data_IF_468248161043
#
_entry.id   IF_468248161043
#
_cell.length_a   1.000
_cell.length_b   1.000
_cell.length_c   1.000
_cell.angle_alpha   90.00
_cell.angle_beta   90.00
_cell.angle_gamma   90.00
#
_symmetry.space_group_name_H-M   'P 1'
#
loop_
_entity.id
_entity.type
_entity.pdbx_description
1 polymer ?
#
# COMPACT_ATOMS: atom_id res chain seq x y z
N UNK A 1 -5.09 2.04 -19.17
CA UNK A 1 -5.04 0.99 -17.75
C UNK A 1 -4.67 2.23 -16.53
N UNK A 2 -3.63 2.33 -17.00
CA UNK A 2 -2.74 3.45 -15.84
C UNK A 2 -3.38 4.72 -15.71
N UNK A 3 -3.81 5.34 -16.46
CA UNK A 3 -4.48 6.71 -16.36
C UNK A 3 -5.75 6.49 -15.37
N UNK A 4 -6.33 5.28 -15.65
CA UNK A 4 -7.23 5.05 -14.99
C UNK A 4 -7.19 4.88 -13.19
N UNK A 5 -5.86 4.46 -13.41
CA UNK A 5 -5.69 3.77 -11.86
C UNK A 5 -5.19 5.41 -11.40
N UNK A 6 -4.31 6.00 -12.25
CA UNK A 6 -3.77 7.66 -11.21
C UNK A 6 -5.31 8.46 -11.02
N UNK A 7 -6.43 8.38 -12.07
CA UNK A 7 -7.36 9.04 -11.42
C UNK A 7 -8.10 8.20 -10.18
N UNK A 8 -7.86 7.11 -10.01
CA UNK A 8 -8.10 6.62 -8.60
C UNK A 8 -7.96 6.73 -7.59
N UNK A 9 -6.42 7.06 -7.92
CA UNK A 9 -5.56 7.77 -6.66
C UNK A 9 -5.73 8.79 -6.02
N UNK A 10 -6.20 9.78 -7.24
CA UNK A 10 -5.97 11.10 -6.78
C UNK A 10 -7.47 11.17 -6.04
N UNK A 11 -8.56 10.16 -6.24
CA UNK A 11 -10.05 10.32 -5.98
C UNK A 11 -10.07 9.37 -4.38
N UNK A 12 -8.82 8.30 -4.17
CA UNK A 12 -8.78 7.85 -2.77
C UNK A 12 -7.96 8.95 -1.96
N UNK A 13 -7.06 9.73 -2.51
CA UNK A 13 -6.15 10.14 -1.54
C UNK A 13 -7.01 11.50 -0.60
N UNK A 14 -8.42 12.07 -1.59
CA UNK A 14 -8.84 13.21 -1.70
C UNK A 14 -9.79 12.98 -0.53
N UNK A 15 -10.50 11.54 -0.55
CA UNK A 15 -11.04 10.68 0.36
C UNK A 15 -10.98 10.48 1.61
N UNK A 16 -9.78 9.65 1.90
CA UNK A 16 -9.55 9.40 2.89
C UNK A 16 -8.98 10.55 3.59
N UNK A 17 -8.29 12.00 3.38
CA UNK A 17 -8.54 13.17 3.76
C UNK A 17 -9.47 13.90 4.52
N UNK A 18 -10.20 13.69 3.67
CA UNK A 18 -11.84 14.44 3.98
C UNK A 18 -11.81 13.64 5.22
N UNK A 19 -12.31 12.46 5.22
CA UNK A 19 -12.94 11.46 5.90
C UNK A 19 -11.85 11.37 7.17
N UNK A 20 -10.68 10.98 7.15
CA UNK A 20 -10.07 11.24 8.16
C UNK A 20 -8.97 12.18 8.71
N UNK A 21 -8.64 12.89 7.94
CA UNK A 21 -7.65 14.35 7.88
C UNK A 21 -8.43 15.17 8.99
N UNK A 22 -7.86 14.49 10.13
CA UNK A 22 -8.00 15.84 11.51
C UNK A 22 -7.75 16.81 11.41
N UNK A 23 -7.98 18.30 11.84
CA UNK A 23 -7.72 19.48 11.29
C UNK A 23 -6.15 19.42 12.38
N UNK A 24 -6.31 18.50 13.58
CA UNK A 24 -5.18 18.82 15.03
C UNK A 24 -4.15 18.06 14.59
N UNK A 25 -3.44 17.76 13.52
CA UNK A 25 -2.05 16.94 14.17
C UNK A 25 -1.31 17.73 13.35
N UNK A 26 -1.15 19.37 14.47
CA UNK A 26 -0.07 19.76 14.49
C UNK A 26 0.36 20.36 16.33
N UNK A 27 0.36 19.17 16.74
CA UNK A 27 0.82 19.05 18.26
C UNK A 27 1.15 17.65 18.45
N UNK A 28 1.89 16.98 18.84
CA UNK A 28 2.30 15.83 19.35
C UNK A 28 2.73 14.49 17.99
N UNK A 29 3.90 14.20 17.86
CA UNK A 29 5.36 13.63 18.44
C UNK A 29 6.17 14.40 17.87
N UNK A 30 6.91 14.88 18.71
CA UNK A 30 8.48 14.60 18.83
C UNK A 30 8.87 13.46 19.12
N UNK A 31 9.06 12.86 17.47
CA UNK A 31 9.96 11.96 17.36
C UNK A 31 11.28 12.03 16.74
N UNK A 32 12.43 12.36 16.84
CA UNK A 32 13.22 12.84 16.25
C UNK A 32 13.20 12.24 14.56
N UNK A 33 13.83 12.24 13.71
CA UNK A 33 14.39 11.46 12.43
C UNK A 33 14.72 10.41 13.19
N UNK A 34 13.56 9.22 13.44
CA UNK A 34 13.80 7.73 13.30
C UNK A 34 13.79 7.16 11.91
N UNK A 35 15.08 6.67 11.93
CA UNK A 35 14.94 6.01 10.32
C UNK A 35 13.98 5.60 9.74
N UNK A 36 13.24 5.13 8.53
CA UNK A 36 12.12 4.58 8.17
C UNK A 36 11.87 3.34 8.79
N UNK A 37 11.57 2.48 9.89
CA UNK A 37 11.65 1.85 10.44
C UNK A 37 10.93 0.32 9.29
N UNK A 38 11.16 -0.57 8.81
CA UNK A 38 10.80 -1.38 8.11
C UNK A 38 9.60 -2.02 8.53
N UNK A 39 8.21 -2.02 7.72
CA UNK A 39 7.00 -2.62 8.50
C UNK A 39 7.57 -4.15 8.99
N UNK A 40 7.16 -3.93 10.42
CA UNK A 40 7.02 -5.17 10.49
C UNK A 40 6.27 -6.82 9.85
N UNK A 41 7.58 -7.43 9.09
CA UNK A 41 6.49 -8.87 8.39
C UNK A 41 6.86 -9.96 9.42
N UNK A 42 5.64 -10.64 9.72
CA UNK A 42 5.80 -11.98 10.81
C UNK A 42 4.80 -12.92 9.58
N UNK A 43 4.44 -13.00 8.61
CA UNK A 43 3.98 -13.65 7.77
C UNK A 43 2.16 -13.53 8.43
N UNK A 44 1.58 -12.51 9.14
CA UNK A 44 0.03 -12.59 9.09
C UNK A 44 -0.68 -11.14 8.75
N UNK A 45 -1.71 -11.61 8.69
CA UNK A 45 -2.97 -10.86 7.69
C UNK A 45 -2.71 -9.40 8.17
N UNK A 46 -2.27 -9.05 9.42
CA UNK A 46 -2.01 -7.97 10.01
C UNK A 46 -0.52 -7.18 9.73
N UNK A 47 0.53 -7.66 9.08
CA UNK A 47 1.24 -7.14 8.51
C UNK A 47 1.85 -5.92 8.05
N UNK A 48 2.59 -4.92 8.78
CA UNK A 48 2.27 -3.89 8.40
C UNK A 48 1.52 -2.59 8.90
N UNK A 49 -0.15 -3.32 9.49
CA UNK A 49 -0.90 -2.35 9.71
C UNK A 49 -1.47 -2.50 11.08
N UNK A 50 -0.62 -2.84 11.88
CA UNK A 50 -0.88 -3.00 13.46
C UNK A 50 -0.93 -1.64 14.31
N UNK A 51 -0.24 -0.73 13.86
CA UNK A 51 -0.36 0.66 13.89
C UNK A 51 -1.15 2.01 13.29
N UNK A 52 -2.13 0.76 12.00
CA UNK A 52 -2.48 2.04 11.33
C UNK A 52 -3.97 1.62 11.44
N UNK A 53 -4.29 2.60 11.59
CA UNK A 53 -5.54 2.65 11.97
C UNK A 53 -6.91 3.26 10.86
N UNK A 54 -6.61 3.45 10.11
CA UNK A 54 -6.78 4.06 8.65
C UNK A 54 -6.95 3.13 7.65
N UNK A 55 -7.63 2.22 6.95
CA UNK A 55 -7.38 0.78 6.11
C UNK A 55 -8.45 1.04 5.00
N UNK A 56 -8.20 0.69 3.86
CA UNK A 56 -8.79 1.13 2.28
C UNK A 56 -8.48 -0.93 1.84
N UNK A 57 -9.72 -1.27 1.93
CA UNK A 57 -9.54 -2.46 0.98
C UNK A 57 -9.67 -2.13 -0.91
N UNK A 58 -9.13 -2.92 -1.63
CA UNK A 58 -9.21 -2.17 -2.60
C UNK A 58 -9.15 -3.86 -3.54
N UNK A 59 -10.47 -4.05 -3.75
CA UNK A 59 -10.95 -5.08 -4.69
C UNK A 59 -10.94 -4.69 -6.14
N UNK A 60 -9.90 -6.20 -6.96
CA UNK A 60 -9.66 -5.57 -8.39
C UNK A 60 -9.30 -6.78 -9.42
N UNK A 61 -9.49 -6.08 -10.66
CA UNK A 61 -8.78 -7.35 -11.14
C UNK A 61 -6.99 -7.77 -11.65
N UNK A 62 -6.65 -8.57 -11.88
CA UNK A 62 -5.27 -8.91 -12.03
C UNK A 62 -4.64 -7.89 -12.74
N UNK A 63 -4.99 -7.80 -14.34
CA UNK A 63 -4.31 -7.01 -14.89
C UNK A 63 -4.28 -5.46 -14.84
N UNK A 64 -5.26 -4.75 -14.08
CA UNK A 64 -5.59 -3.74 -13.59
C UNK A 64 -4.54 -3.36 -12.73
N UNK A 65 -4.53 -4.06 -11.49
CA UNK A 65 -3.72 -4.37 -9.88
C UNK A 65 -2.06 -4.16 -10.54
N UNK A 66 -1.85 -5.45 -11.99
CA UNK A 66 -0.44 -5.52 -12.21
C UNK A 66 0.06 -3.88 -12.65
N UNK A 67 -0.87 -3.18 -13.20
CA UNK A 67 -0.46 -2.36 -14.36
C UNK A 67 -0.57 -0.92 -12.81
N UNK A 68 -1.02 -1.01 -11.84
CA UNK A 68 -1.29 -0.12 -9.94
C UNK A 68 0.02 -0.41 -10.08
N UNK A 69 0.33 -1.81 -9.88
CA UNK A 69 1.50 -1.85 -8.66
C UNK A 69 3.05 -1.13 -10.01
N UNK A 70 2.96 -1.80 -10.90
CA UNK A 70 4.05 -0.91 -11.99
C UNK A 70 4.30 0.72 -11.65
N UNK A 71 2.96 1.05 -11.68
CA UNK A 71 2.85 2.47 -11.37
C UNK A 71 3.46 2.96 -10.21
N UNK A 72 3.14 2.33 -9.03
CA UNK A 72 3.25 2.55 -7.70
C UNK A 72 5.28 2.66 -7.45
N UNK A 73 5.73 1.71 -8.21
CA UNK A 73 7.09 1.15 -8.20
C UNK A 73 7.76 2.02 -9.14
N UNK A 74 7.69 2.24 -10.08
CA UNK A 74 8.26 2.67 -11.18
C UNK A 74 8.08 4.38 -11.72
N UNK A 75 6.88 4.82 -11.19
CA UNK A 75 6.74 5.94 -11.51
C UNK A 75 6.91 6.83 -10.60
N UNK A 76 5.92 6.32 -8.84
CA UNK A 76 6.17 6.76 -7.93
C UNK A 76 7.07 6.67 -7.18
N UNK A 77 7.91 5.97 -7.36
CA UNK A 77 9.41 5.90 -6.43
C UNK A 77 9.44 4.42 -5.11
N UNK A 78 8.50 4.01 -5.00
CA UNK A 78 7.97 3.23 -3.71
C UNK A 78 8.77 2.53 -3.26
N UNK A 79 8.60 2.40 -2.34
CA UNK A 79 9.74 1.59 -1.28
C UNK A 79 9.30 0.22 -1.30
N UNK A 80 9.94 -0.83 -1.42
CA UNK A 80 9.83 -2.03 -1.43
C UNK A 80 10.43 -2.57 0.17
N UNK A 81 9.84 -3.83 0.45
CA UNK A 81 10.30 -4.80 1.26
C UNK A 81 11.75 -5.13 1.24
N UNK A 82 12.06 -5.59 2.32
CA UNK A 82 13.56 -6.27 1.70
C UNK A 82 13.99 -8.07 1.17
N UNK A 83 14.67 -8.02 0.22
CA UNK A 83 14.23 -9.35 -0.06
C UNK A 83 13.72 -9.56 -1.11
N UNK A 84 12.74 -8.74 -1.66
CA UNK A 84 11.48 -8.81 -2.44
C UNK A 84 12.31 -8.76 -3.99
N UNK A 85 12.26 -10.10 -4.51
CA UNK A 85 12.87 -9.76 -5.92
C UNK A 85 11.74 -9.20 -7.20
N UNK A 86 12.33 -7.83 -7.96
CA UNK A 86 11.56 -7.65 -8.94
C UNK A 86 10.57 -8.59 -10.11
N UNK A 87 10.76 -9.74 -10.29
CA UNK A 87 10.34 -10.15 -10.76
C UNK A 87 9.08 -11.27 -9.77
N UNK A 88 8.71 -11.20 -8.93
CA UNK A 88 7.65 -10.98 -7.81
C UNK A 88 6.90 -9.95 -7.95
N UNK A 89 7.83 -8.91 -8.03
CA UNK A 89 6.53 -6.94 -7.96
C UNK A 89 6.11 -7.33 -8.65
N UNK A 90 6.16 -7.78 -10.38
CA UNK A 90 5.89 -7.67 -11.64
C UNK A 90 5.08 -8.87 -11.95
N UNK A 91 5.21 -9.87 -10.97
CA UNK A 91 4.37 -11.24 -11.05
C UNK A 91 3.24 -11.01 -11.62
N UNK A 92 1.83 -11.51 -12.20
CA UNK A 92 0.88 -11.50 -12.46
C UNK A 92 -0.03 -11.74 -10.77
N UNK A 93 -1.14 -11.34 -10.55
CA UNK A 93 -1.52 -11.31 -9.24
C UNK A 93 -2.58 -12.72 -9.43
N UNK A 94 -2.07 -13.92 -8.30
CA UNK A 94 -3.21 -14.88 -8.59
C UNK A 94 -4.75 -14.42 -7.97
N UNK A 95 -5.82 -15.18 -8.50
CA UNK A 95 -6.89 -14.74 -7.89
C UNK A 95 -7.31 -14.73 -6.44
N UNK A 96 -7.58 -14.10 -5.77
CA UNK A 96 -8.00 -13.54 -4.68
C UNK A 96 -6.02 -13.02 -4.31
N UNK A 97 -4.97 -13.00 -5.00
CA UNK A 97 -4.04 -12.66 -4.15
C UNK A 97 -3.87 -11.35 -3.71
N UNK A 98 -3.37 -10.83 -2.51
CA UNK A 98 -3.28 -9.86 -1.32
C UNK A 98 -1.60 -9.28 -1.52
N UNK A 99 -2.33 -7.83 -2.07
CA UNK A 99 -0.99 -6.86 -2.00
C UNK A 99 -1.57 -5.91 -0.49
N UNK A 100 -0.19 -5.40 0.17
CA UNK A 100 -0.32 -4.09 1.43
C UNK A 100 0.76 -3.36 0.84
N UNK A 101 0.21 -1.62 0.23
CA UNK A 101 1.19 -0.89 0.89
C UNK A 101 0.45 0.33 1.85
N UNK A 102 1.42 0.87 2.18
CA UNK A 102 1.32 1.86 3.12
C UNK A 102 1.32 3.32 2.55
N UNK A 103 0.58 4.37 2.72
CA UNK A 103 0.97 5.89 1.98
C UNK A 103 0.75 6.55 3.24
N UNK A 104 1.75 7.80 2.90
CA UNK A 104 1.78 8.48 4.24
C UNK A 104 1.48 9.60 3.40
N UNK A 105 -0.14 10.15 3.92
CA UNK A 105 -1.07 11.30 2.92
C UNK A 105 -0.45 12.87 3.62
N UNK A 106 -0.25 13.60 2.87
CA UNK A 106 -0.03 15.37 3.24
C UNK A 106 -1.40 16.01 2.72
N UNK A 107 -1.94 17.34 3.38
CA UNK A 107 -2.68 18.24 2.33
C UNK A 107 -1.34 19.09 2.14
N UNK A 108 -1.17 19.76 0.73
CA UNK A 108 -0.99 20.63 0.40
C UNK A 108 -2.16 21.35 -0.51
N UNK A 109 -1.28 22.38 -0.88
CA UNK A 109 -2.45 23.71 -1.41
C UNK A 109 -2.87 23.40 -2.76
N UNK A 110 -2.15 22.71 -3.60
CA UNK A 110 -2.29 21.88 -4.74
C UNK A 110 -3.24 20.75 -4.74
N UNK A 111 -3.78 20.42 -3.56
CA UNK A 111 -4.77 19.44 -3.15
C UNK A 111 -3.43 18.05 -2.60
N UNK A 112 -4.11 16.91 -1.80
CA UNK A 112 -3.86 15.65 -1.15
C UNK A 112 -2.37 14.91 -2.50
N UNK A 113 -1.41 14.93 -1.40
CA UNK A 113 -0.06 14.25 -2.13
C UNK A 113 0.11 12.98 -1.94
N UNK A 114 1.07 12.07 -2.14
CA UNK A 114 1.81 11.13 -1.17
C UNK A 114 3.40 11.59 -1.19
N UNK A 115 3.53 11.82 0.16
CA UNK A 115 4.86 11.76 0.85
C UNK A 115 5.86 10.46 0.68
N UNK A 116 5.42 9.56 1.22
CA UNK A 116 5.66 7.83 1.16
C UNK A 116 4.69 7.12 0.45
N UNK A 117 5.27 5.85 -0.03
CA UNK A 117 4.23 4.95 -0.40
C UNK A 117 5.52 3.68 -0.16
N UNK A 118 5.03 2.78 0.72
CA UNK A 118 5.58 1.51 0.78
C UNK A 118 5.21 0.51 0.76
N UNK A 119 5.33 -0.81 0.01
CA UNK A 119 4.75 -1.96 0.20
C UNK A 119 5.20 -2.76 1.48
N UNK A 120 4.14 -3.41 1.82
CA UNK A 120 4.85 -4.46 3.05
C UNK A 120 4.99 -5.97 2.55
N UNK A 121 3.78 -5.86 1.63
CA UNK A 121 4.12 -7.61 0.17
C UNK A 121 3.04 -7.33 -0.98
N UNK A 122 3.40 -8.35 -1.70
CA UNK A 122 2.93 -8.32 -3.17
C UNK A 122 2.21 -9.82 -3.32
N UNK A 123 1.18 -9.58 -4.06
CA UNK A 123 0.68 -11.19 -4.67
C UNK A 123 0.79 -12.02 -3.56
N UNK A 124 0.58 -12.12 -2.13
CA UNK A 124 0.56 -12.81 -1.03
C UNK A 124 -0.61 -13.90 -1.23
N UNK A 125 -0.44 -15.08 -1.49
CA UNK A 125 -1.43 -16.01 -1.16
C UNK A 125 -1.16 -17.10 -0.60
N UNK A 126 -1.29 -17.12 0.89
CA UNK A 126 -0.68 -18.29 1.46
C UNK A 126 -2.06 -19.31 1.97
N UNK A 127 -3.16 -18.14 2.33
CA UNK A 127 -4.46 -18.81 2.38
C UNK A 127 -4.71 -19.60 1.37
N UNK A 128 -4.51 -20.10 0.23
CA UNK A 128 -4.88 -20.42 -0.81
C UNK A 128 -4.18 -21.44 -1.28
N UNK A 129 -2.66 -22.03 -0.37
CA UNK A 129 -1.69 -22.86 -0.14
C UNK A 129 -2.49 -23.86 0.92
N UNK A 130 -2.95 -23.12 1.76
CA UNK A 130 -3.69 -23.87 3.22
C UNK A 130 -5.17 -24.82 2.82
N UNK A 131 -5.85 -24.01 2.00
CA UNK A 131 -6.68 -25.01 1.67
C UNK A 131 -6.17 -26.34 0.35
N UNK A 132 -5.45 -26.27 -0.13
CA UNK A 132 -4.95 -26.79 -0.83
C UNK A 132 -4.80 -28.71 -0.03
N UNK A 133 -3.87 -28.25 1.41
CA UNK A 133 -3.43 -28.69 2.07
C UNK A 133 -4.38 -29.49 2.91
N UNK A 134 -5.85 -29.33 2.78
CA UNK A 134 -6.70 -29.98 3.63
C UNK A 134 -7.72 -31.05 2.59
N UNK A 135 -7.08 -31.35 1.91
CA UNK A 135 -8.04 -32.75 0.81
C UNK A 135 -6.94 -33.85 1.15
#
# INVERSE_FOLDING_TARGET
>A
VKTRFKKFLKSLYQRMLEEHGSADQCSASTSGPSEPEQPVIAGLANDGAQNVHVHALIVSHGAFIRVSVRHLVEDLQCCLPAGLKMNQVFSPCPNTGISRLIITLHREESGPRASRIQFVFINRKDHLDDVKNSD
#
